data_IF_430537074111
#
_entry.id   IF_430537074111
#
_cell.length_a   1.000
_cell.length_b   1.000
_cell.length_c   1.000
_cell.angle_alpha   90.00
_cell.angle_beta   90.00
_cell.angle_gamma   90.00
#
_symmetry.space_group_name_H-M   'P 1'
#
loop_
_entity.id
_entity.type
_entity.pdbx_description
1 polymer ?
#
# COMPACT_ATOMS: atom_id res chain seq x y z
N UNK A 1 -22.61 -4.92 -31.56
CA UNK A 1 -23.60 -5.26 -30.72
C UNK A 1 -22.33 -6.25 -29.70
N UNK A 2 -22.72 -5.71 -28.38
CA UNK A 2 -21.67 -5.79 -27.31
C UNK A 2 -22.65 -6.97 -26.22
N UNK A 3 -21.36 -8.21 -25.82
CA UNK A 3 -22.29 -9.00 -24.92
C UNK A 3 -22.35 -8.71 -23.43
N UNK A 4 -21.07 -7.49 -23.27
CA UNK A 4 -21.30 -7.24 -21.42
C UNK A 4 -20.85 -5.36 -21.35
N UNK A 5 -21.04 -4.97 -20.79
CA UNK A 5 -20.48 -3.61 -20.30
C UNK A 5 -20.42 -3.52 -19.20
N UNK A 6 -18.89 -2.77 -19.24
CA UNK A 6 -18.02 -2.66 -17.79
C UNK A 6 -18.36 -1.21 -17.83
N UNK A 7 -18.01 -0.60 -16.86
CA UNK A 7 -18.32 0.55 -16.24
C UNK A 7 -16.90 1.28 -15.29
N UNK A 8 -16.17 2.36 -15.91
CA UNK A 8 -14.94 2.36 -15.23
C UNK A 8 -13.70 1.31 -16.25
N UNK A 9 -12.55 2.41 -16.68
CA UNK A 9 -11.89 1.61 -17.09
C UNK A 9 -10.46 1.66 -15.97
N UNK A 10 -10.15 1.82 -14.93
CA UNK A 10 -9.67 1.15 -13.83
C UNK A 10 -9.09 -0.13 -13.29
N UNK A 11 -8.31 -0.46 -12.44
CA UNK A 11 -7.73 -1.69 -12.63
C UNK A 11 -8.87 -2.63 -12.77
N UNK A 12 -9.68 -2.98 -11.71
CA UNK A 12 -11.04 -4.02 -11.61
C UNK A 12 -11.38 -3.80 -13.11
N UNK A 13 -11.76 -2.69 -13.49
CA UNK A 13 -12.77 -2.92 -15.22
C UNK A 13 -12.17 -3.20 -15.83
N UNK A 14 -10.63 -3.21 -15.88
CA UNK A 14 -9.47 -3.53 -16.95
C UNK A 14 -9.20 -4.83 -16.81
N UNK A 15 -9.58 -5.31 -16.01
CA UNK A 15 -9.08 -6.80 -15.60
C UNK A 15 -10.64 -7.57 -15.70
N UNK A 16 -11.11 -7.14 -15.64
CA UNK A 16 -12.32 -7.68 -15.54
C UNK A 16 -13.13 -8.05 -17.22
N UNK A 17 -13.20 -6.73 -17.97
CA UNK A 17 -12.77 -6.65 -19.47
C UNK A 17 -12.04 -7.75 -20.02
N UNK A 18 -10.63 -7.60 -19.79
CA UNK A 18 -9.85 -8.41 -20.21
C UNK A 18 -10.15 -10.00 -20.24
N UNK A 19 -10.58 -10.53 -18.91
CA UNK A 19 -11.00 -11.64 -18.77
C UNK A 19 -11.99 -12.34 -19.57
N UNK A 20 -13.01 -11.55 -19.56
CA UNK A 20 -14.31 -11.55 -20.27
C UNK A 20 -13.90 -11.88 -21.63
N UNK A 21 -13.10 -11.06 -22.10
CA UNK A 21 -12.86 -10.91 -23.60
C UNK A 21 -11.97 -12.41 -24.49
N UNK A 22 -10.97 -12.62 -23.29
CA UNK A 22 -9.87 -13.76 -23.58
C UNK A 22 -10.24 -14.85 -23.14
N UNK A 23 -11.05 -15.03 -22.00
CA UNK A 23 -11.13 -16.32 -21.18
C UNK A 23 -12.74 -16.55 -21.46
N UNK A 24 -13.63 -16.15 -21.80
CA UNK A 24 -14.81 -16.34 -22.19
C UNK A 24 -15.24 -16.11 -23.64
N UNK A 25 -14.63 -15.23 -24.66
CA UNK A 25 -15.07 -15.14 -25.98
C UNK A 25 -15.75 -13.66 -26.31
N UNK A 26 -16.00 -13.32 -24.75
CA UNK A 26 -16.80 -12.04 -25.00
C UNK A 26 -16.63 -10.80 -25.70
N UNK A 27 -17.68 -9.72 -26.62
CA UNK A 27 -17.41 -8.80 -27.02
C UNK A 27 -17.62 -7.69 -25.31
N UNK A 28 -16.66 -6.77 -25.36
CA UNK A 28 -16.95 -6.19 -24.07
C UNK A 28 -16.69 -4.63 -24.33
N UNK A 29 -17.70 -3.91 -23.95
CA UNK A 29 -17.93 -2.36 -24.13
C UNK A 29 -17.64 -1.58 -22.64
N UNK A 30 -16.07 -1.13 -22.61
CA UNK A 30 -15.46 -0.39 -21.29
C UNK A 30 -15.99 0.93 -21.36
N UNK A 31 -16.27 1.67 -20.96
CA UNK A 31 -16.95 3.02 -20.58
C UNK A 31 -16.82 3.87 -19.44
N UNK A 32 -15.62 4.71 -19.67
CA UNK A 32 -14.71 5.82 -18.60
C UNK A 32 -15.03 6.95 -19.02
N UNK A 33 -15.72 7.45 -17.83
CA UNK A 33 -16.09 8.82 -17.59
C UNK A 33 -15.16 9.95 -17.95
N UNK A 34 -13.33 9.43 -17.35
CA UNK A 34 -12.39 10.49 -17.86
C UNK A 34 -12.20 10.68 -18.96
N UNK A 35 -11.19 11.18 -19.70
CA UNK A 35 -10.78 11.26 -21.09
C UNK A 35 -9.35 10.41 -20.68
N UNK A 36 -9.55 9.58 -19.89
CA UNK A 36 -7.86 8.87 -19.82
C UNK A 36 -8.42 7.65 -19.18
N UNK A 37 -7.66 6.46 -19.35
CA UNK A 37 -7.97 5.14 -18.29
C UNK A 37 -7.24 4.88 -17.56
N UNK A 38 -7.00 4.10 -16.81
CA UNK A 38 -6.52 3.57 -15.53
C UNK A 38 -6.95 4.17 -14.62
N UNK A 39 -8.03 4.80 -14.26
CA UNK A 39 -8.59 5.10 -13.29
C UNK A 39 -7.69 6.02 -12.10
N UNK A 40 -7.17 5.71 -10.84
CA UNK A 40 -6.17 6.52 -10.06
C UNK A 40 -5.31 6.35 -10.09
N UNK A 41 -4.81 5.16 -11.04
CA UNK A 41 -3.56 4.79 -11.18
C UNK A 41 -2.79 5.46 -12.61
N UNK A 42 -3.67 6.79 -13.08
CA UNK A 42 -3.28 6.89 -14.41
C UNK A 42 -1.91 8.07 -13.95
N UNK A 43 -0.96 7.68 -14.77
CA UNK A 43 0.19 8.35 -15.19
C UNK A 43 0.67 8.75 -16.19
N UNK A 44 1.28 10.04 -16.52
CA UNK A 44 1.69 10.40 -17.60
C UNK A 44 3.19 11.27 -17.78
N UNK A 45 3.65 11.49 -18.81
CA UNK A 45 5.40 12.05 -18.59
C UNK A 45 4.80 13.21 -18.93
N UNK A 46 5.78 14.37 -18.18
CA UNK A 46 5.84 15.64 -17.93
C UNK A 46 6.42 16.63 -19.42
N UNK A 47 6.79 17.35 -19.66
CA UNK A 47 7.09 18.14 -20.66
C UNK A 47 8.41 17.58 -20.35
N UNK A 48 9.07 17.52 -19.70
CA UNK A 48 10.72 16.34 -19.44
C UNK A 48 11.26 15.51 -19.99
N UNK A 49 9.58 14.90 -20.00
CA UNK A 49 10.14 12.97 -19.99
C UNK A 49 9.66 12.50 -18.80
N UNK A 50 9.50 12.88 -17.65
CA UNK A 50 9.53 12.45 -16.29
C UNK A 50 8.06 11.66 -15.87
N UNK A 51 7.73 10.52 -15.71
CA UNK A 51 6.55 9.85 -15.47
C UNK A 51 6.21 10.25 -14.04
N UNK A 52 4.89 11.24 -14.55
CA UNK A 52 4.07 11.71 -12.86
C UNK A 52 2.95 10.69 -13.03
N UNK A 53 2.73 10.97 -11.25
CA UNK A 53 1.07 9.95 -11.21
C UNK A 53 0.31 11.10 -10.32
N UNK A 54 -0.62 11.47 -11.40
CA UNK A 54 -1.62 12.54 -11.49
C UNK A 54 -2.78 12.60 -10.14
N UNK A 55 -2.96 11.23 -9.84
CA UNK A 55 -3.73 11.22 -8.63
C UNK A 55 -2.97 10.58 -6.77
N UNK A 56 -1.69 11.08 -6.93
CA UNK A 56 -0.87 10.63 -5.84
C UNK A 56 -0.17 9.21 -6.23
N UNK A 57 1.17 8.72 -5.42
CA UNK A 57 1.51 7.97 -5.72
C UNK A 57 1.25 6.64 -5.10
N UNK A 58 0.83 4.90 -6.60
CA UNK A 58 0.76 4.19 -6.52
C UNK A 58 1.96 3.75 -6.80
N UNK A 59 1.82 2.16 -5.29
CA UNK A 59 2.82 1.76 -5.78
C UNK A 59 2.16 0.10 -5.68
N UNK A 60 2.65 -1.29 -6.82
CA UNK A 60 1.83 -2.33 -6.36
C UNK A 60 2.66 -3.17 -5.40
N UNK A 61 1.79 -3.92 -4.89
CA UNK A 61 2.25 -4.55 -3.86
C UNK A 61 1.24 -5.45 -3.37
N UNK A 62 1.82 -6.74 -3.47
CA UNK A 62 1.27 -8.27 -3.55
C UNK A 62 2.03 -9.40 -3.06
N UNK A 63 1.33 -10.56 -1.93
CA UNK A 63 1.72 -11.55 -1.40
C UNK A 63 1.89 -12.78 -2.96
N UNK A 64 0.28 -12.36 -3.46
CA UNK A 64 0.01 -13.67 -4.05
C UNK A 64 1.19 -13.51 -5.77
N UNK A 65 1.51 -14.52 -5.90
CA UNK A 65 1.89 -14.82 -7.07
C UNK A 65 1.28 -14.83 -8.68
N UNK A 66 0.21 -14.99 -8.27
CA UNK A 66 -0.81 -15.13 -9.66
C UNK A 66 -1.24 -13.99 -9.94
N UNK A 67 -1.71 -12.98 -9.14
CA UNK A 67 -1.63 -11.32 -9.23
C UNK A 67 -0.41 -10.90 -10.09
N UNK A 68 0.64 -11.46 -9.47
CA UNK A 68 1.98 -10.42 -9.92
C UNK A 68 2.05 -11.41 -11.19
N UNK A 69 2.42 -12.41 -11.48
CA UNK A 69 2.40 -12.94 -12.94
C UNK A 69 1.18 -12.68 -13.95
N UNK A 70 -0.10 -12.47 -13.68
CA UNK A 70 -1.37 -12.00 -14.02
C UNK A 70 -0.69 -10.73 -15.04
N UNK A 71 -0.32 -10.04 -13.89
CA UNK A 71 -0.05 -7.99 -14.62
C UNK A 71 1.20 -8.15 -15.25
N UNK A 72 2.22 -9.27 -14.78
CA UNK A 72 3.72 -8.89 -15.78
C UNK A 72 3.40 -9.69 -17.34
N UNK A 73 2.09 -10.10 -17.44
CA UNK A 73 2.16 -9.94 -18.93
C UNK A 73 1.83 -8.68 -19.53
N UNK A 74 1.56 -8.00 -18.81
CA UNK A 74 1.15 -6.89 -19.71
C UNK A 74 2.54 -5.69 -19.48
N UNK A 75 3.14 -5.76 -18.38
CA UNK A 75 4.40 -4.74 -18.34
C UNK A 75 5.80 -5.24 -17.66
N UNK A 76 6.61 -4.54 -17.85
CA UNK A 76 7.89 -5.28 -17.17
C UNK A 76 8.04 -4.61 -15.21
N UNK A 77 8.82 -4.72 -14.41
CA UNK A 77 8.46 -4.30 -13.18
C UNK A 77 9.76 -3.45 -12.81
N UNK A 78 9.94 -2.23 -12.19
CA UNK A 78 10.81 -1.71 -11.64
C UNK A 78 10.32 -2.03 -10.13
N UNK A 79 11.23 -3.44 -9.53
CA UNK A 79 11.06 -3.98 -8.14
C UNK A 79 11.92 -3.19 -7.80
N UNK A 80 11.14 -2.29 -6.04
CA UNK A 80 11.81 -1.63 -5.12
C UNK A 80 10.73 -2.26 -3.34
N UNK A 81 11.77 -2.39 -2.84
CA UNK A 81 11.20 -2.14 -1.12
C UNK A 81 10.32 -0.68 -1.07
N UNK A 82 9.33 0.03 -1.04
CA UNK A 82 9.06 0.90 -0.59
C UNK A 82 8.84 1.47 1.07
N UNK A 83 10.23 2.16 1.29
CA UNK A 83 10.48 2.71 2.84
C UNK A 83 9.43 4.41 2.63
N UNK A 84 9.30 3.95 4.09
CA UNK A 84 8.74 5.42 4.31
C UNK A 84 8.87 6.04 5.65
N UNK A 85 9.62 7.01 5.96
CA UNK A 85 9.97 7.81 7.47
C UNK A 85 8.86 9.02 7.67
N UNK A 86 8.89 8.50 9.20
CA UNK A 86 8.01 10.09 9.92
C UNK A 86 9.60 10.90 9.96
N UNK A 87 8.78 12.35 10.49
CA UNK A 87 10.16 13.39 11.42
C UNK A 87 9.22 13.61 12.42
N UNK A 88 10.33 13.18 13.55
CA UNK A 88 9.78 13.28 14.86
C UNK A 88 11.02 13.95 15.35
N UNK A 89 10.97 15.01 15.83
CA UNK A 89 12.12 15.95 15.95
C UNK A 89 13.19 16.34 15.08
N UNK A 90 14.26 16.12 15.17
CA UNK A 90 15.06 15.96 14.60
C UNK A 90 15.73 14.44 13.99
N UNK A 91 14.79 13.49 14.05
CA UNK A 91 15.18 12.42 13.68
C UNK A 91 14.19 11.89 12.62
N UNK A 92 14.29 11.04 11.60
CA UNK A 92 13.76 10.35 10.81
C UNK A 92 13.71 8.68 11.25
N UNK A 93 12.57 8.71 11.31
CA UNK A 93 12.08 7.00 11.95
C UNK A 93 11.64 6.23 10.72
N UNK A 94 11.67 4.99 10.37
CA UNK A 94 10.63 4.27 9.70
C UNK A 94 9.03 3.98 10.29
N UNK A 95 8.46 4.02 9.13
CA UNK A 95 7.29 3.82 9.12
C UNK A 95 6.68 2.64 8.44
N UNK A 96 5.98 1.60 8.90
CA UNK A 96 5.52 1.48 10.30
C UNK A 96 6.38 1.68 11.51
N UNK A 97 6.27 1.84 12.55
CA UNK A 97 7.12 1.93 13.59
C UNK A 97 7.58 0.06 13.75
N UNK A 98 8.60 0.12 13.99
CA UNK A 98 9.53 -1.69 14.33
C UNK A 98 10.86 -1.48 14.99
N UNK A 99 11.24 -2.42 14.65
CA UNK A 99 12.51 -2.62 16.20
C UNK A 99 13.63 -1.62 15.74
N UNK A 100 13.86 -1.43 14.32
CA UNK A 100 15.11 -0.71 14.28
C UNK A 100 14.42 0.96 14.89
N UNK A 101 13.37 1.43 14.75
CA UNK A 101 12.58 2.96 15.34
C UNK A 101 13.03 2.41 16.86
N UNK A 102 12.55 1.46 17.70
CA UNK A 102 12.71 1.34 19.04
C UNK A 102 13.82 1.38 19.51
N UNK A 103 15.00 1.04 18.37
CA UNK A 103 16.61 1.55 19.18
C UNK A 103 16.81 2.86 18.92
N UNK A 104 16.36 3.27 18.07
CA UNK A 104 16.37 4.62 17.50
C UNK A 104 15.76 5.77 18.88
N UNK A 105 14.90 5.44 19.64
CA UNK A 105 14.11 6.47 20.17
C UNK A 105 14.10 5.68 21.69
N UNK A 106 14.91 5.39 22.11
CA UNK A 106 14.99 4.36 23.67
C UNK A 106 16.71 4.06 23.46
N UNK A 107 17.21 4.67 24.72
CA UNK A 107 18.35 3.67 24.80
C UNK A 107 18.79 2.35 25.11
N UNK A 108 19.80 1.94 24.63
CA UNK A 108 20.27 0.25 24.44
C UNK A 108 19.62 -0.22 25.17
N UNK A 109 19.90 -0.57 26.73
CA UNK A 109 19.35 -1.09 27.33
C UNK A 109 17.69 -1.54 27.55
N UNK A 110 17.16 -0.30 27.58
CA UNK A 110 15.44 -0.27 27.49
C UNK A 110 15.00 -0.36 26.57
N UNK A 111 15.64 -0.02 25.16
CA UNK A 111 15.32 -1.04 23.91
C UNK A 111 15.06 -2.37 23.76
N UNK A 112 16.93 -2.80 24.50
CA UNK A 112 16.83 -4.41 24.28
C UNK A 112 15.62 -4.88 24.66
N UNK A 113 15.01 -4.84 26.60
CA UNK A 113 14.28 -5.09 27.18
C UNK A 113 13.36 -5.04 26.38
N UNK A 114 12.69 -3.65 25.81
CA UNK A 114 11.37 -3.71 25.35
C UNK A 114 10.79 -4.52 24.26
N UNK A 115 12.16 -4.82 23.13
CA UNK A 115 11.73 -5.86 21.82
C UNK A 115 11.78 -7.04 22.64
N UNK A 116 12.48 -7.69 23.58
CA UNK A 116 12.30 -9.03 24.16
C UNK A 116 10.58 -8.97 24.34
N UNK A 117 10.54 -8.39 25.14
CA UNK A 117 8.99 -8.16 25.61
C UNK A 117 7.83 -7.87 24.64
N UNK A 118 8.52 -7.48 23.30
CA UNK A 118 7.13 -7.37 22.11
C UNK A 118 7.51 -8.91 21.67
N UNK A 119 8.69 -9.42 21.37
CA UNK A 119 8.80 -10.66 20.82
C UNK A 119 8.19 -11.81 21.85
N UNK A 120 8.34 -11.74 22.60
CA UNK A 120 7.66 -12.75 23.86
C UNK A 120 5.65 -12.31 24.33
N UNK A 121 5.70 -11.17 24.06
CA UNK A 121 3.94 -11.58 23.82
C UNK A 121 3.62 -11.39 22.39
N UNK A 122 3.64 -11.05 20.91
CA UNK A 122 3.15 -11.12 19.98
C UNK A 122 3.85 -11.94 19.00
N UNK A 123 5.41 -12.23 19.44
CA UNK A 123 5.84 -13.20 18.28
C UNK A 123 6.76 -12.18 17.39
N UNK A 124 8.26 -12.95 17.22
CA UNK A 124 9.18 -11.99 16.01
C UNK A 124 8.24 -12.15 14.43
N UNK A 125 8.19 -10.94 14.01
CA UNK A 125 7.52 -11.07 12.25
C UNK A 125 5.77 -10.48 12.79
N UNK A 126 5.02 -10.08 13.72
CA UNK A 126 3.74 -9.86 13.87
C UNK A 126 4.04 -8.42 13.39
N UNK A 127 2.45 -8.18 13.52
CA UNK A 127 1.41 -7.25 13.07
C UNK A 127 0.58 -6.51 13.68
N UNK A 128 1.27 -5.94 15.09
CA UNK A 128 0.19 -5.35 15.61
C UNK A 128 -0.69 -4.13 15.78
N UNK A 129 -2.22 -3.92 15.94
CA UNK A 129 -2.14 -2.94 15.56
C UNK A 129 -2.08 -1.98 17.06
N UNK A 130 -1.93 -0.52 16.35
CA UNK A 130 -1.87 0.32 17.47
C UNK A 130 -2.52 0.35 18.87
N UNK A 131 -3.90 0.20 18.73
CA UNK A 131 -5.02 0.21 19.13
C UNK A 131 -4.79 -1.04 20.39
N UNK A 132 -4.39 -2.27 20.00
CA UNK A 132 -4.28 -3.36 20.55
C UNK A 132 -2.88 -3.46 21.39
N UNK A 133 -1.90 -2.71 21.32
CA UNK A 133 -0.96 -2.33 21.80
C UNK A 133 -1.27 -1.54 23.10
N UNK A 134 -2.40 -0.28 22.63
CA UNK A 134 -2.87 0.86 23.66
C UNK A 134 -3.27 -0.27 24.69
N UNK A 135 -4.07 -0.84 24.39
CA UNK A 135 -5.34 -2.06 25.44
C UNK A 135 -4.21 -3.12 26.10
N UNK A 136 -2.95 -3.08 26.22
CA UNK A 136 -2.06 -4.11 26.75
C UNK A 136 -2.11 -4.26 28.11
N UNK A 137 -1.91 -4.96 29.20
CA UNK A 137 -1.73 -4.73 30.57
C UNK A 137 0.20 -4.54 31.15
N UNK A 138 0.46 -4.61 29.97
CA UNK A 138 2.20 -4.62 30.75
C UNK A 138 2.43 -2.83 30.25
N UNK A 139 2.83 -2.42 31.25
CA UNK A 139 2.77 -0.38 31.77
C UNK A 139 4.37 -0.72 30.39
N UNK A 140 4.84 -1.40 30.29
CA UNK A 140 6.33 -0.95 29.16
C UNK A 140 5.69 -0.87 27.46
N UNK A 141 4.61 -1.98 27.36
CA UNK A 141 3.82 -2.21 25.81
C UNK A 141 2.97 -0.66 25.72
N UNK A 142 2.49 -0.75 26.58
CA UNK A 142 1.78 0.73 27.07
C UNK A 142 2.68 1.77 26.69
N UNK A 143 3.55 2.23 27.17
CA UNK A 143 4.54 3.16 26.81
C UNK A 143 5.04 3.28 25.75
N UNK A 144 5.44 1.89 24.63
CA UNK A 144 5.70 2.16 23.45
C UNK A 144 4.17 2.97 22.68
N UNK A 145 3.45 2.00 22.63
CA UNK A 145 1.94 2.42 21.72
C UNK A 145 1.59 4.26 22.23
N UNK A 146 1.90 4.36 23.33
CA UNK A 146 1.72 6.10 23.51
C UNK A 146 2.96 6.71 22.73
N UNK A 147 3.89 6.24 22.91
CA UNK A 147 5.03 7.29 22.06
C UNK A 147 4.60 6.77 20.26
N UNK A 148 4.22 5.68 19.93
CA UNK A 148 3.71 5.51 18.70
C UNK A 148 2.17 6.11 18.08
N UNK A 149 1.66 6.35 19.15
CA UNK A 149 0.13 6.90 19.03
C UNK A 149 0.63 8.47 18.89
N UNK A 150 1.20 9.22 19.54
CA UNK A 150 1.62 10.58 20.03
C UNK A 150 2.47 11.24 18.93
N UNK A 151 3.79 10.42 18.38
CA UNK A 151 4.30 10.79 17.31
C UNK A 151 4.25 10.33 15.83
N UNK A 152 3.56 9.52 15.58
CA UNK A 152 3.36 8.62 13.96
C UNK A 152 1.83 8.68 13.92
N UNK A 153 0.58 8.35 14.66
CA UNK A 153 -0.36 7.75 14.61
C UNK A 153 -1.60 9.22 14.33
N UNK A 154 -1.41 9.81 15.89
CA UNK A 154 -2.42 10.82 15.95
C UNK A 154 -2.98 11.52 14.54
N UNK A 155 -1.59 12.53 14.37
CA UNK A 155 -1.62 13.41 13.72
C UNK A 155 -1.53 12.80 11.95
N UNK A 156 -0.97 11.53 11.66
CA UNK A 156 -1.19 10.60 10.24
C UNK A 156 -2.66 10.77 10.28
N UNK A 157 -3.54 9.75 11.43
CA UNK A 157 -5.10 9.31 10.90
C UNK A 157 -5.41 10.92 10.85
N UNK A 158 -5.32 11.88 11.72
CA UNK A 158 -6.42 13.35 11.56
C UNK A 158 -6.08 14.25 10.40
N UNK A 159 -4.89 14.36 9.72
CA UNK A 159 -4.69 14.43 8.55
C UNK A 159 -5.54 13.94 7.46
N UNK A 160 -5.40 12.50 7.30
CA UNK A 160 -5.95 11.63 6.30
C UNK A 160 -7.79 11.96 6.49
N UNK A 161 -8.15 11.80 7.45
CA UNK A 161 -9.74 11.45 8.08
C UNK A 161 -10.04 12.52 8.35
N UNK A 162 -9.60 13.48 9.01
CA UNK A 162 -10.54 14.72 9.79
C UNK A 162 -11.00 14.15 11.22
N UNK A 163 -10.30 12.70 11.34
CA UNK A 163 -11.22 12.89 12.78
C UNK A 163 -9.94 11.99 13.79
N UNK A 164 -10.19 11.10 15.00
CA UNK A 164 -9.13 11.11 15.58
C UNK A 164 -9.78 9.33 15.99
N UNK A 165 -8.14 8.97 16.13
CA UNK A 165 -8.30 7.02 15.61
C UNK A 165 -9.00 6.96 16.43
N UNK A 166 -9.93 7.36 17.44
CA UNK A 166 -10.70 6.23 18.24
C UNK A 166 -12.26 6.63 17.53
N UNK A 167 -12.48 7.60 16.37
CA UNK A 167 -13.35 7.98 16.68
C UNK A 167 -13.77 7.08 14.92
N UNK A 168 -12.92 6.32 14.71
CA UNK A 168 -12.26 5.48 13.20
C UNK A 168 -12.83 4.25 13.45
N UNK A 169 -12.62 3.52 12.70
CA UNK A 169 -13.66 2.02 12.68
C UNK A 169 -11.74 1.36 13.02
N UNK A 170 -11.74 0.13 13.63
CA UNK A 170 -10.28 -0.78 13.76
C UNK A 170 -10.33 -0.84 13.08
N UNK A 171 -10.76 -1.60 11.85
CA UNK A 171 -10.04 -1.78 10.29
C UNK A 171 -9.16 -0.83 10.04
N UNK A 172 -9.70 0.53 9.63
CA UNK A 172 -8.67 1.67 8.99
C UNK A 172 -7.16 2.14 10.26
N UNK A 173 -7.88 1.95 11.28
CA UNK A 173 -6.98 2.30 12.48
C UNK A 173 -5.70 1.10 12.69
N UNK A 174 -6.00 -0.10 12.29
CA UNK A 174 -5.06 -1.70 11.87
C UNK A 174 -4.10 -1.19 10.42
N UNK A 175 -4.31 -0.67 9.28
CA UNK A 175 -3.61 -0.68 8.36
C UNK A 175 -2.15 0.04 8.41
N UNK A 176 -2.15 0.65 9.71
CA UNK A 176 -0.26 0.84 9.95
C UNK A 176 -0.21 0.62 11.01
N UNK A 177 0.09 -0.87 11.17
CA UNK A 177 0.67 -1.62 12.67
C UNK A 177 2.04 -1.46 13.02
N UNK A 178 2.44 -1.63 14.34
CA UNK A 178 3.59 -1.76 14.68
C UNK A 178 4.00 -2.70 14.37
N UNK A 179 4.80 -3.13 13.48
CA UNK A 179 6.18 -4.18 13.42
C UNK A 179 6.91 -4.91 14.20
N UNK A 180 6.76 -6.16 14.72
CA UNK A 180 8.08 -6.88 15.60
C UNK A 180 8.96 -7.12 14.61
N UNK A 181 9.84 -6.56 14.09
CA UNK A 181 10.84 -7.14 12.93
C UNK A 181 11.52 -5.68 12.78
N UNK A 182 12.82 -5.82 12.01
CA UNK A 182 14.03 -5.21 11.52
C UNK A 182 13.74 -4.52 9.71
N UNK A 183 12.53 -5.13 9.42
CA UNK A 183 12.43 -4.52 8.11
C UNK A 183 11.33 -3.54 7.78
N UNK A 184 12.08 -2.37 7.49
CA UNK A 184 11.83 -0.83 7.51
C UNK A 184 11.09 -0.61 6.05
N UNK A 185 10.40 -1.31 5.65
CA UNK A 185 9.61 -1.40 4.22
C UNK A 185 8.02 -1.31 4.78
N UNK A 186 7.47 -0.21 4.11
CA UNK A 186 5.85 -0.13 4.83
C UNK A 186 4.62 -1.17 4.26
N UNK A 187 5.69 -1.75 2.83
CA UNK A 187 4.50 -3.22 2.95
C UNK A 187 6.23 -4.42 3.04
N UNK A 188 5.67 -5.00 4.00
CA UNK A 188 6.09 -6.67 3.83
C UNK A 188 5.60 -7.69 2.90
N UNK A 189 4.95 -7.61 1.25
CA UNK A 189 4.97 -8.19 0.23
C UNK A 189 5.98 -8.74 -0.60
N UNK A 190 5.98 -9.84 -0.52
CA UNK A 190 7.03 -10.60 -1.59
C UNK A 190 7.32 -9.44 -2.86
N UNK A 191 6.25 -8.67 -3.61
CA UNK A 191 6.36 -8.57 -4.55
C UNK A 191 5.54 -6.75 -4.52
N UNK A 192 6.68 -6.11 -4.85
CA UNK A 192 6.33 -4.77 -4.38
C UNK A 192 7.24 -3.71 -5.84
N UNK A 193 6.55 -2.66 -6.56
CA UNK A 193 7.12 -1.62 -7.84
C UNK A 193 6.31 -1.25 -8.17
N UNK A 194 6.84 -0.54 -9.19
CA UNK A 194 5.87 0.06 -10.23
C UNK A 194 6.10 -0.25 -11.84
N UNK A 195 5.21 -0.53 -12.51
CA UNK A 195 5.55 -0.63 -14.26
C UNK A 195 6.89 -0.01 -14.27
N UNK A 196 7.54 -0.79 -14.92
CA UNK A 196 8.89 -0.02 -16.02
C UNK A 196 8.45 1.17 -17.01
N UNK A 197 7.44 0.75 -17.58
CA UNK A 197 6.73 2.43 -18.71
C UNK A 197 5.23 2.83 -18.02
N UNK A 198 5.36 2.80 -16.54
CA UNK A 198 3.97 3.18 -16.36
C UNK A 198 3.00 2.68 -15.82
N UNK A 199 2.47 3.06 -15.16
CA UNK A 199 0.14 1.92 -15.00
C UNK A 199 -0.24 2.50 -16.47
N UNK A 200 -0.21 3.22 -16.65
CA UNK A 200 -0.80 3.74 -18.16
C UNK A 200 -0.76 2.51 -19.54
N UNK A 201 0.74 2.28 -19.67
CA UNK A 201 0.95 1.65 -20.64
C UNK A 201 0.61 0.11 -20.65
N UNK A 202 0.83 0.15 -18.90
CA UNK A 202 0.21 -1.48 -18.61
C UNK A 202 -1.33 -1.45 -19.14
N UNK A 203 -2.42 -0.54 -18.78
CA UNK A 203 -3.38 -0.54 -18.53
C UNK A 203 -3.43 -0.48 -20.42
N UNK A 204 -3.18 0.37 -21.44
CA UNK A 204 -3.09 0.04 -22.63
C UNK A 204 -2.93 -1.34 -22.83
N UNK A 205 -2.05 -2.16 -22.50
CA UNK A 205 -1.83 -3.46 -23.19
C UNK A 205 -3.28 -4.18 -22.34
N UNK A 206 -3.11 -4.23 -21.75
CA UNK A 206 -4.45 -5.03 -20.92
C UNK A 206 -5.66 -4.38 -21.51
N UNK A 207 -6.02 -3.49 -22.17
CA UNK A 207 -7.63 -3.39 -22.73
C UNK A 207 -6.70 -3.37 -24.65
N UNK A 208 -5.74 -3.83 -24.92
CA UNK A 208 -5.23 -3.72 -26.26
C UNK A 208 -6.00 -5.25 -26.57
N UNK A 209 -7.09 -5.65 -26.78
CA UNK A 209 -7.50 -7.14 -27.49
C UNK A 209 -8.91 -7.09 -28.34
N UNK A 210 -9.23 -7.34 -29.34
CA UNK A 210 -9.92 -7.62 -30.13
C UNK A 210 -11.74 -7.49 -29.92
N UNK A 211 -11.74 -8.09 -28.49
CA UNK A 211 -12.95 -8.42 -28.07
C UNK A 211 -13.33 -7.00 -27.18
N UNK A 212 -12.84 -6.24 -26.98
CA UNK A 212 -12.93 -4.82 -25.91
C UNK A 212 -12.76 -3.94 -26.90
N UNK A 213 -13.83 -2.89 -26.51
CA UNK A 213 -13.75 -1.76 -26.54
C UNK A 213 -13.85 -0.69 -25.48
N UNK A 214 -13.14 0.38 -25.92
CA UNK A 214 -13.02 1.85 -24.87
C UNK A 214 -13.56 2.83 -25.28
N UNK A 215 -14.70 3.39 -24.65
CA UNK A 215 -15.42 4.81 -24.76
C UNK A 215 -15.56 5.36 -23.78
#
# INVERSE_FOLDING_TARGET
MYDCIVIGAGIAGAVAARKLAEEKGKRVLVMERRPHIGGNCYDEKDAHGILIHNYGPHIFHTGLEEVFAYLSRFTDWYLFGHEVVAKVGDQLIPVPFNLNTLHMVYDKEKADRLEQKLIETYGEGSRVPIMKLRGNEDADIREIAQYVYENVFLYYTMKQWGQKPEEISPEVTGRVPVLISYDNRYFQDKYQGVPANGFTEMFEKMLSHPGITVE
#
